data_IF_447694095716
#
_entry.id   IF_447694095716
#
_cell.length_a   1.000
_cell.length_b   1.000
_cell.length_c   1.000
_cell.angle_alpha   90.00
_cell.angle_beta   90.00
_cell.angle_gamma   90.00
#
_symmetry.space_group_name_H-M   'P 1'
#
loop_
_entity.id
_entity.type
_entity.pdbx_description
1 polymer ?
#
# COMPACT_ATOMS: atom_id res chain seq x y z
N UNK A 1 -12.66 -16.38 -18.79
CA UNK A 1 -12.73 -16.76 -17.99
C UNK A 1 -11.52 -17.36 -17.97
N UNK A 2 -10.83 -17.31 -16.73
CA UNK A 2 -9.49 -17.89 -16.36
C UNK A 2 -8.81 -18.71 -16.17
N UNK A 3 -7.97 -19.78 -16.54
CA UNK A 3 -7.75 -21.12 -15.67
C UNK A 3 -6.44 -21.07 -15.22
N UNK A 4 -6.79 -21.98 -13.95
CA UNK A 4 -5.20 -22.05 -13.43
C UNK A 4 -5.16 -23.25 -12.56
N UNK A 5 -4.37 -24.63 -12.93
CA UNK A 5 -4.13 -25.59 -13.10
C UNK A 5 -5.87 -26.28 -13.21
N UNK A 6 -5.93 -26.86 -12.26
CA UNK A 6 -7.74 -27.44 -12.47
C UNK A 6 -8.55 -26.39 -11.85
N UNK A 7 -8.45 -25.52 -11.73
CA UNK A 7 -9.64 -24.29 -11.62
C UNK A 7 -9.80 -23.43 -12.26
N UNK A 8 -10.70 -23.03 -12.60
CA UNK A 8 -11.67 -22.03 -13.30
C UNK A 8 -11.73 -20.30 -12.46
N UNK A 9 -11.41 -19.06 -13.15
CA UNK A 9 -11.43 -18.00 -12.36
C UNK A 9 -12.62 -16.91 -12.89
N UNK A 10 -13.14 -16.38 -12.84
CA UNK A 10 -13.99 -15.17 -13.29
C UNK A 10 -13.73 -14.04 -12.95
N UNK A 11 -13.83 -12.90 -13.69
CA UNK A 11 -13.45 -11.49 -13.17
C UNK A 11 -14.03 -11.30 -11.99
N UNK A 12 -13.89 -10.79 -10.73
CA UNK A 12 -14.92 -10.69 -9.55
C UNK A 12 -15.20 -9.19 -9.98
N UNK A 13 -14.24 -8.19 -9.16
CA UNK A 13 -13.57 -6.77 -9.22
C UNK A 13 -13.24 -6.04 -11.11
N UNK A 14 -13.64 -5.77 -12.08
CA UNK A 14 -13.14 -5.13 -12.83
C UNK A 14 -12.09 -4.15 -12.82
N UNK A 15 -10.76 -3.80 -13.68
CA UNK A 15 -9.58 -3.07 -13.63
C UNK A 15 -10.90 -1.88 -13.47
N UNK A 16 -11.54 -1.38 -14.20
CA UNK A 16 -12.03 0.34 -14.47
C UNK A 16 -12.72 0.56 -12.77
N UNK A 17 -13.78 -0.75 -12.23
CA UNK A 17 -13.97 -0.14 -11.04
C UNK A 17 -12.40 -0.17 -9.75
N UNK A 18 -11.67 -0.99 -9.79
CA UNK A 18 -10.20 -0.48 -9.06
C UNK A 18 -9.71 0.85 -9.31
N UNK A 19 -9.44 1.45 -10.59
CA UNK A 19 -9.15 2.67 -11.00
C UNK A 19 -10.31 3.98 -10.67
N UNK A 20 -11.23 3.39 -10.81
CA UNK A 20 -12.15 4.53 -10.14
C UNK A 20 -12.27 4.81 -8.77
N UNK A 21 -11.97 3.26 -8.00
CA UNK A 21 -11.41 3.30 -6.53
C UNK A 21 -10.63 4.24 -6.06
N UNK A 22 -9.60 3.98 -7.00
CA UNK A 22 -8.38 4.60 -6.73
C UNK A 22 -8.57 6.16 -6.87
N UNK A 23 -9.18 6.56 -7.62
CA UNK A 23 -9.36 8.07 -8.30
C UNK A 23 -9.96 8.34 -6.92
N UNK A 24 -11.56 7.92 -6.73
CA UNK A 24 -11.55 8.92 -5.48
C UNK A 24 -11.05 8.72 -4.23
N UNK A 25 -10.27 7.68 -3.91
CA UNK A 25 -9.42 7.85 -2.69
C UNK A 25 -8.40 8.47 -3.12
N UNK A 26 -8.15 8.90 -4.13
CA UNK A 26 -6.67 9.81 -4.36
C UNK A 26 -7.45 11.43 -3.87
N UNK A 27 -8.79 11.67 -4.39
CA UNK A 27 -9.42 12.89 -4.00
C UNK A 27 -9.47 13.41 -2.89
N UNK A 28 -9.99 11.97 -1.81
CA UNK A 28 -10.59 12.26 -0.55
C UNK A 28 -9.34 12.69 0.22
N UNK A 29 -8.02 12.19 0.09
CA UNK A 29 -6.87 11.96 0.54
C UNK A 29 -6.23 13.51 0.49
N UNK A 30 -6.18 14.41 -1.42
CA UNK A 30 -5.78 15.54 -1.52
C UNK A 30 -6.63 16.34 -0.83
N UNK A 31 -8.22 16.01 -0.34
CA UNK A 31 -8.94 17.24 0.26
C UNK A 31 -8.39 17.36 1.51
N UNK A 32 -8.59 15.52 2.12
CA UNK A 32 -8.35 15.72 3.77
C UNK A 32 -7.12 15.95 4.23
N UNK A 33 -6.07 16.01 3.43
CA UNK A 33 -4.46 16.30 3.39
C UNK A 33 -3.85 17.74 3.38
N UNK A 34 -4.92 18.28 2.40
CA UNK A 34 -4.41 19.52 1.96
C UNK A 34 -3.60 20.23 3.05
N UNK A 35 -2.41 20.95 2.42
CA UNK A 35 -1.36 21.65 3.37
C UNK A 35 -0.88 20.83 4.91
N UNK A 36 -0.58 19.43 4.70
CA UNK A 36 -0.31 19.08 5.34
C UNK A 36 0.51 18.31 5.62
N UNK A 37 1.55 17.79 5.91
CA UNK A 37 3.42 17.17 5.48
C UNK A 37 2.14 15.93 5.69
N UNK A 38 2.18 14.63 4.55
CA UNK A 38 2.60 13.65 4.82
C UNK A 38 3.23 12.23 4.47
N UNK A 39 2.94 11.27 5.15
CA UNK A 39 4.27 10.45 4.48
C UNK A 39 3.52 9.27 4.05
N UNK A 40 3.70 8.32 3.35
CA UNK A 40 2.94 7.13 3.09
C UNK A 40 3.88 6.11 3.02
N UNK A 41 3.75 4.98 4.00
CA UNK A 41 4.58 3.92 4.51
C UNK A 41 3.39 2.58 4.00
N UNK A 42 4.71 2.13 2.39
CA UNK A 42 3.93 0.90 2.02
C UNK A 42 4.46 0.08 2.54
N UNK A 43 3.89 -1.48 2.69
CA UNK A 43 4.22 -2.30 3.16
C UNK A 43 4.18 -3.67 1.58
N UNK A 44 5.63 -3.47 1.68
CA UNK A 44 5.90 -4.44 0.53
C UNK A 44 6.11 -6.35 0.83
N UNK A 45 5.88 -7.07 -0.28
CA UNK A 45 5.32 -6.40 -1.55
C UNK A 45 4.24 -6.60 -2.32
N UNK A 46 3.17 -6.92 -1.55
CA UNK A 46 1.79 -6.79 -1.90
C UNK A 46 1.48 -5.62 -2.30
N UNK A 47 1.98 -4.51 -1.38
CA UNK A 47 1.19 -3.17 -1.63
C UNK A 47 1.84 -2.27 -2.99
N UNK A 48 2.76 -2.96 -3.65
CA UNK A 48 3.56 -1.68 -4.36
C UNK A 48 2.36 -1.14 -5.88
N UNK A 49 2.12 -2.13 -5.92
CA UNK A 49 1.32 -1.58 -7.19
C UNK A 49 0.21 -1.15 -6.88
N UNK A 50 -0.58 -1.14 -6.35
CA UNK A 50 -1.59 0.04 -5.25
C UNK A 50 -0.90 0.89 -5.32
N UNK A 51 0.23 0.94 -4.30
CA UNK A 51 0.68 2.41 -3.96
C UNK A 51 0.83 2.92 -5.06
N UNK A 52 1.61 2.61 -6.24
CA UNK A 52 2.06 3.31 -7.32
C UNK A 52 0.90 4.17 -7.98
N UNK A 53 -0.09 3.51 -8.00
CA UNK A 53 -1.67 3.87 -8.88
C UNK A 53 -2.06 5.10 -8.04
N UNK A 54 -2.32 4.80 -6.80
CA UNK A 54 -2.30 5.69 -5.73
C UNK A 54 -2.21 6.95 -5.77
N UNK A 55 -0.60 6.90 -5.74
CA UNK A 55 0.33 8.04 -5.37
C UNK A 55 0.47 8.80 -6.68
N UNK A 56 -0.02 8.44 -8.17
CA UNK A 56 -0.07 9.16 -9.13
C UNK A 56 -1.53 9.71 -8.90
N UNK A 57 -2.16 9.68 -8.41
CA UNK A 57 -3.56 10.50 -8.11
C UNK A 57 -3.44 11.53 -7.42
N UNK A 58 -2.18 11.71 -6.49
CA UNK A 58 -2.11 12.76 -5.12
C UNK A 58 -1.92 14.05 -6.04
N UNK A 59 -2.14 14.75 -5.22
CA UNK A 59 -1.74 16.00 -5.69
C UNK A 59 -1.16 16.55 -3.96
N UNK A 60 -0.55 16.16 -3.27
CA UNK A 60 -0.32 16.81 -2.09
C UNK A 60 1.39 16.64 -2.06
N UNK A 61 1.71 17.38 -1.01
CA UNK A 61 3.13 17.45 -0.70
C UNK A 61 3.44 16.19 0.33
N UNK A 62 4.14 15.21 -0.23
CA UNK A 62 4.18 13.93 0.61
C UNK A 62 5.21 13.33 0.03
N UNK A 63 5.60 12.49 0.98
CA UNK A 63 6.89 11.40 0.54
C UNK A 63 6.20 9.81 0.94
N UNK A 64 6.98 8.67 0.34
CA UNK A 64 6.77 7.60 -0.09
C UNK A 64 7.83 7.06 1.11
N UNK A 65 7.59 5.69 1.68
CA UNK A 65 8.68 5.43 2.24
C UNK A 65 8.10 3.65 2.51
N UNK A 66 8.60 2.81 2.19
CA UNK A 66 8.52 1.54 1.88
C UNK A 66 9.11 0.35 3.06
N UNK A 67 8.39 -0.11 3.89
CA UNK A 67 8.93 -1.29 4.33
C UNK A 67 8.75 -2.77 4.17
N UNK A 68 9.63 -3.25 4.69
CA UNK A 68 9.05 -5.08 4.25
C UNK A 68 9.72 -5.91 5.27
N UNK A 69 8.68 -6.58 5.79
CA UNK A 69 8.76 -7.35 7.11
C UNK A 69 8.21 -8.95 6.60
N UNK A 70 8.97 -9.68 6.83
CA UNK A 70 8.65 -11.36 7.32
C UNK A 70 8.29 -12.16 8.57
N UNK A 71 7.09 -12.50 8.65
CA UNK A 71 6.92 -13.06 10.34
C UNK A 71 7.71 -15.00 9.70
N UNK A 72 8.50 -15.26 10.95
CA UNK A 72 8.98 -16.46 10.76
C UNK A 72 7.80 -17.42 11.20
N UNK A 73 7.74 -17.93 9.64
CA UNK A 73 6.67 -19.43 10.13
C UNK A 73 7.48 -20.34 9.79
N UNK A 74 7.28 -21.49 10.78
CA UNK A 74 8.44 -22.67 11.26
C UNK A 74 8.01 -23.22 12.25
N UNK A 75 8.69 -24.34 12.55
CA UNK A 75 8.56 -25.13 14.02
C UNK A 75 8.32 -24.52 15.23
N UNK A 76 9.20 -23.33 15.42
CA UNK A 76 9.51 -21.90 16.25
C UNK A 76 9.31 -20.68 15.77
N UNK A 77 7.93 -20.53 15.95
CA UNK A 77 7.23 -19.32 16.01
C UNK A 77 7.26 -18.78 17.17
N UNK A 78 8.18 -17.87 17.20
CA UNK A 78 8.16 -16.66 18.07
C UNK A 78 7.47 -15.46 17.91
N UNK A 79 6.40 -15.39 17.07
CA UNK A 79 5.67 -14.26 16.74
C UNK A 79 6.50 -13.45 16.68
N UNK A 80 7.79 -13.51 15.85
CA UNK A 80 8.12 -11.94 16.05
C UNK A 80 8.67 -11.91 14.33
N UNK A 81 8.73 -10.63 14.20
CA UNK A 81 7.85 -10.05 12.92
C UNK A 81 9.75 -9.67 12.52
N UNK A 82 10.46 -10.10 11.06
CA UNK A 82 11.54 -9.30 11.01
C UNK A 82 11.36 -8.21 9.90
N UNK A 83 12.13 -7.42 10.00
CA UNK A 83 12.31 -6.64 9.47
C UNK A 83 13.20 -6.45 8.14
N UNK A 84 13.15 -6.55 6.90
CA UNK A 84 13.64 -6.94 6.05
C UNK A 84 13.95 -5.63 4.97
N UNK A 85 13.19 -4.33 5.20
CA UNK A 85 13.52 -3.09 4.88
C UNK A 85 13.03 -2.35 5.88
N UNK A 86 13.75 -1.29 6.62
CA UNK A 86 13.13 -0.60 7.56
C UNK A 86 12.56 0.60 7.38
N UNK A 87 12.22 1.04 8.12
CA UNK A 87 11.57 2.73 7.98
C UNK A 87 12.89 3.98 7.90
N UNK A 88 13.13 4.37 6.68
CA UNK A 88 14.49 5.40 6.71
C UNK A 88 13.72 6.80 6.33
N UNK A 89 12.74 6.92 6.66
CA UNK A 89 12.24 8.33 6.54
C UNK A 89 11.72 8.86 7.94
N UNK A 90 12.18 9.91 8.25
CA UNK A 90 11.90 10.83 10.02
C UNK A 90 10.16 11.11 9.75
N UNK A 91 9.45 9.88 10.70
CA UNK A 91 8.11 10.54 10.21
C UNK A 91 7.91 11.45 11.71
N UNK A 92 8.67 11.74 12.59
CA UNK A 92 8.15 12.57 13.62
C UNK A 92 7.33 13.96 13.24
N UNK A 93 5.93 14.07 14.23
CA UNK A 93 5.02 15.25 14.03
C UNK A 93 4.57 15.28 12.43
N UNK A 94 4.25 14.55 11.49
CA UNK A 94 3.99 14.25 10.11
C UNK A 94 2.56 13.28 10.60
N UNK A 95 1.97 13.51 8.98
CA UNK A 95 0.89 12.27 9.01
C UNK A 95 1.50 10.92 8.56
N UNK A 96 1.03 10.09 8.91
CA UNK A 96 1.31 8.79 8.37
C UNK A 96 0.49 7.84 8.16
N UNK A 97 0.45 7.81 6.66
CA UNK A 97 -0.67 6.82 5.81
C UNK A 97 0.10 5.33 5.63
N UNK A 98 -1.13 4.26 6.02
CA UNK A 98 0.08 3.15 5.61
C UNK A 98 -1.26 2.76 4.33
N UNK A 99 -0.23 2.02 3.82
CA UNK A 99 -0.60 1.24 2.46
C UNK A 99 -0.44 -0.27 2.73
N UNK A 100 -1.28 -1.31 2.92
CA UNK A 100 -1.17 -2.41 2.98
C UNK A 100 -1.91 -3.13 1.64
#
# INVERSE_FOLDING_TARGET
MIQVLDKSFEVFITRDEIDRKIQSLGKTLNETYAGKEVVFLAVLNGAFMFASDLMKQLDLDCEISFVKMSSYQGTKTTGKVEELIGLNTNIRGKHVIIIE
#
